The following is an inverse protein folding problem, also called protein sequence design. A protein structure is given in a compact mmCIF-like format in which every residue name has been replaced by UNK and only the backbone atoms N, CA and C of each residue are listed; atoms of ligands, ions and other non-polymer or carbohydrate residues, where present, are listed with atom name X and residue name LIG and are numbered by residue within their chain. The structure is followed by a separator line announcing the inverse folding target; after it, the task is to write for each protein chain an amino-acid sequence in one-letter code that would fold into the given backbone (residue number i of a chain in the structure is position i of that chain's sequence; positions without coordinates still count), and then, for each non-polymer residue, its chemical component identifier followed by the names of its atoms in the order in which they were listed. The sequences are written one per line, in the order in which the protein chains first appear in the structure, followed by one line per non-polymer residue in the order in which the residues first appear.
data_IF_859154291300
#
_entry.id   IF_859154291300
#
_cell.length_a   1.000
_cell.length_b   1.000
_cell.length_c   1.000
_cell.angle_alpha   90.00
_cell.angle_beta   90.00
_cell.angle_gamma   90.00
#
_symmetry.space_group_name_H-M   'P 1'
#
loop_
_entity.id
_entity.type
_entity.pdbx_description
1 polymer ?
#
# COMPACT_ATOMS: atom_id res chain seq x y z
N UNK A 1 46.87 9.05 57.70
CA UNK A 1 45.72 9.73 56.79
C UNK A 1 44.89 10.09 57.79
N UNK A 2 44.15 11.50 58.24
CA UNK A 2 43.43 11.82 58.63
C UNK A 2 41.84 11.31 58.89
N UNK A 3 41.07 11.27 59.58
CA UNK A 3 39.91 10.11 59.81
C UNK A 3 38.87 11.27 59.44
N UNK A 4 39.32 12.23 59.43
CA UNK A 4 38.53 13.17 58.52
C UNK A 4 38.42 13.68 57.25
N UNK A 5 39.45 13.03 56.47
CA UNK A 5 39.85 13.11 55.03
C UNK A 5 38.90 11.65 54.54
N UNK A 6 39.13 9.90 55.67
CA UNK A 6 38.44 9.40 55.21
C UNK A 6 36.92 9.68 55.05
N UNK A 7 36.49 10.08 56.15
CA UNK A 7 34.85 10.52 56.32
C UNK A 7 34.20 11.57 54.81
N UNK A 8 35.38 12.57 54.60
CA UNK A 8 35.03 13.19 53.43
C UNK A 8 35.23 12.23 52.09
N UNK A 9 35.76 11.43 51.89
CA UNK A 9 35.82 10.47 50.41
C UNK A 9 34.77 9.70 50.71
N UNK A 10 34.70 8.97 51.78
CA UNK A 10 33.35 8.14 52.02
C UNK A 10 32.08 8.96 51.70
N UNK A 11 32.05 10.69 52.00
CA UNK A 11 30.52 11.21 52.08
C UNK A 11 30.22 11.44 50.47
N UNK A 12 31.82 11.70 49.46
CA UNK A 12 31.91 11.71 48.48
C UNK A 12 31.40 10.53 47.51
N UNK A 13 31.79 9.62 47.41
CA UNK A 13 31.79 8.04 46.72
C UNK A 13 30.42 7.90 47.10
N UNK A 14 29.31 8.15 47.91
CA UNK A 14 28.16 7.69 48.46
C UNK A 14 27.20 9.24 47.31
N UNK A 15 27.76 10.17 47.62
CA UNK A 15 26.68 11.55 46.75
C UNK A 15 27.04 10.89 45.09
N UNK A 16 28.06 10.74 44.66
CA UNK A 16 28.03 9.96 43.34
C UNK A 16 27.39 8.45 42.94
N UNK A 17 26.99 7.82 43.74
CA UNK A 17 26.45 7.19 43.20
C UNK A 17 25.01 7.29 43.56
N UNK A 18 24.52 8.21 44.37
CA UNK A 18 23.16 8.89 44.76
C UNK A 18 22.66 9.53 43.43
N UNK A 19 23.59 9.75 42.26
CA UNK A 19 23.00 10.98 41.56
C UNK A 19 23.77 10.38 40.17
N UNK A 20 23.63 9.44 39.91
CA UNK A 20 24.10 7.92 38.68
C UNK A 20 22.76 6.94 38.18
N UNK A 21 21.66 7.23 39.02
CA UNK A 21 20.31 6.82 38.42
C UNK A 21 19.41 7.98 38.76
N UNK A 22 19.25 8.19 37.47
CA UNK A 22 17.65 8.78 36.87
C UNK A 22 17.71 7.86 36.35
N UNK A 23 16.13 7.25 37.12
CA UNK A 23 14.80 6.58 36.22
C UNK A 23 14.52 6.84 35.15
N UNK A 24 15.44 6.63 33.91
CA UNK A 24 14.52 6.97 32.46
C UNK A 24 12.88 6.71 32.92
N UNK A 25 12.05 7.84 31.85
CA UNK A 25 10.88 8.12 32.31
C UNK A 25 10.60 6.53 31.15
N UNK A 26 9.56 5.84 32.04
CA UNK A 26 8.90 4.76 31.45
C UNK A 26 8.26 5.27 30.62
N UNK A 27 8.14 4.37 29.62
CA UNK A 27 7.11 4.71 27.93
C UNK A 27 5.68 4.58 28.73
N UNK A 28 4.64 5.50 28.32
CA UNK A 28 3.42 5.59 29.01
C UNK A 28 2.33 4.96 28.15
N UNK A 29 3.18 4.70 26.76
CA UNK A 29 2.11 4.26 25.67
C UNK A 29 3.04 3.72 24.67
N UNK A 30 2.17 2.54 23.83
CA UNK A 30 3.04 1.38 23.21
C UNK A 30 1.94 1.08 22.31
N UNK A 31 2.81 1.20 21.02
CA UNK A 31 1.68 1.37 19.56
C UNK A 31 3.06 0.89 18.40
N UNK A 32 1.70 1.50 17.08
CA UNK A 32 2.72 0.90 15.99
C UNK A 32 2.96 2.54 15.56
N UNK A 33 4.59 3.05 15.53
CA UNK A 33 5.08 4.59 14.97
C UNK A 33 5.96 4.43 13.50
N UNK A 34 5.51 3.20 12.84
CA UNK A 34 5.56 2.93 11.01
C UNK A 34 4.42 3.55 10.49
N UNK A 35 4.32 4.71 9.79
CA UNK A 35 3.82 5.05 8.71
C UNK A 35 3.40 4.80 7.87
N UNK A 36 3.99 3.73 7.67
CA UNK A 36 3.24 2.72 6.50
C UNK A 36 1.96 1.29 6.74
N UNK A 37 2.14 1.60 8.37
CA UNK A 37 1.34 0.47 8.66
C UNK A 37 -0.32 1.02 8.65
N UNK A 38 -1.51 -0.15 8.47
CA UNK A 38 -2.87 0.17 8.78
C UNK A 38 -3.43 0.73 10.46
N UNK A 39 -2.68 0.47 11.40
CA UNK A 39 -2.97 1.13 12.52
C UNK A 39 -1.47 2.13 13.34
N UNK A 40 -0.81 2.73 12.04
CA UNK A 40 -0.33 3.83 12.65
C UNK A 40 -0.89 4.66 13.80
N UNK A 41 -0.08 4.89 14.87
CA UNK A 41 -0.66 5.70 15.89
C UNK A 41 0.46 7.27 16.30
N UNK A 42 0.64 7.92 16.03
CA UNK A 42 1.82 9.06 16.02
C UNK A 42 1.68 9.19 17.41
N UNK A 43 0.75 9.26 18.24
CA UNK A 43 0.81 9.54 19.71
C UNK A 43 1.12 8.79 21.09
N UNK A 44 1.65 7.55 20.14
CA UNK A 44 2.38 6.58 21.24
C UNK A 44 4.02 7.08 21.91
N UNK A 45 4.24 7.30 22.76
CA UNK A 45 5.59 7.31 23.00
C UNK A 45 6.78 5.95 22.46
N UNK A 46 6.53 4.71 22.48
CA UNK A 46 7.46 3.56 21.95
C UNK A 46 6.44 2.56 20.86
N UNK A 47 7.45 2.62 19.97
CA UNK A 47 7.07 1.02 19.01
C UNK A 47 6.80 -0.41 19.67
N UNK A 48 5.66 -1.01 19.81
CA UNK A 48 5.35 -2.37 20.03
C UNK A 48 5.51 -2.98 18.69
N UNK A 49 6.07 -4.35 19.03
CA UNK A 49 6.16 -4.87 17.38
C UNK A 49 4.53 -5.33 16.71
N UNK A 50 3.57 -4.31 17.12
CA UNK A 50 2.00 -4.27 16.41
C UNK A 50 1.71 -3.93 15.17
N UNK A 51 2.58 -3.16 14.24
CA UNK A 51 2.17 -3.05 13.42
C UNK A 51 1.84 -4.10 12.34
N UNK A 52 0.74 -3.33 11.45
CA UNK A 52 -0.21 -3.84 10.45
C UNK A 52 0.12 -3.70 9.29
N UNK A 53 0.50 -4.37 8.25
CA UNK A 53 0.79 -4.02 7.43
C UNK A 53 -0.18 -4.65 6.38
N UNK A 54 -0.27 -4.26 5.33
CA UNK A 54 -1.09 -4.48 3.62
C UNK A 54 -0.82 -5.15 2.92
N UNK A 55 -0.57 -6.34 2.91
CA UNK A 55 0.10 -6.98 1.50
C UNK A 55 -0.41 -7.52 0.44
N UNK A 56 -0.75 -7.00 -0.81
CA UNK A 56 -1.59 -7.19 -1.95
C UNK A 56 -1.59 -8.73 -2.16
N UNK A 57 -2.79 -9.24 -2.41
CA UNK A 57 -3.65 -10.95 -2.69
C UNK A 57 -3.94 -10.44 -4.39
N UNK A 58 -4.69 -9.52 -4.22
CA UNK A 58 -5.64 -9.64 -5.43
C UNK A 58 -6.47 -8.35 -5.79
N UNK A 59 -6.07 -7.81 -7.29
CA UNK A 59 -7.31 -6.78 -8.10
C UNK A 59 -8.54 -7.08 -8.49
N UNK A 60 -9.75 -6.43 -8.67
CA UNK A 60 -10.99 -6.36 -9.17
C UNK A 60 -11.19 -5.16 -9.94
N UNK A 61 -11.09 -5.14 -11.34
CA UNK A 61 -12.28 -4.24 -11.98
C UNK A 61 -13.79 -4.80 -12.16
N UNK A 62 -14.38 -3.28 -11.87
CA UNK A 62 -15.84 -3.74 -12.07
C UNK A 62 -15.94 -2.61 -12.98
N UNK A 63 -16.86 -2.99 -13.75
CA UNK A 63 -17.36 -2.08 -15.54
C UNK A 63 -16.28 -1.66 -16.27
N UNK A 64 -16.51 -1.24 -17.54
CA UNK A 64 -15.30 -0.73 -18.23
C UNK A 64 -16.00 -0.07 -19.47
N UNK A 65 -15.46 0.53 -20.02
CA UNK A 65 -16.00 1.31 -21.32
C UNK A 65 -16.91 0.62 -22.59
N UNK A 66 -18.20 0.44 -22.58
CA UNK A 66 -18.83 -0.65 -23.72
C UNK A 66 -18.52 -0.16 -24.55
N UNK A 67 -17.81 -0.30 -25.87
CA UNK A 67 -17.20 0.03 -27.29
C UNK A 67 -16.83 -0.91 -27.50
N UNK A 68 -16.89 -0.87 -29.00
CA UNK A 68 -16.14 -1.45 -30.09
C UNK A 68 -14.63 -1.44 -30.47
N UNK A 69 -14.13 -2.46 -29.50
CA UNK A 69 -12.22 -2.39 -29.33
C UNK A 69 -11.72 -2.76 -31.00
N UNK A 70 -12.48 -3.72 -31.40
CA UNK A 70 -11.52 -4.22 -33.03
C UNK A 70 -13.04 -3.87 -33.95
N UNK A 71 -12.98 -2.67 -34.68
CA UNK A 71 -13.90 -2.59 -35.71
C UNK A 71 -13.49 -3.28 -37.30
N UNK A 72 -12.48 -3.93 -37.13
CA UNK A 72 -12.29 -5.51 -38.00
C UNK A 72 -13.08 -6.49 -38.11
N UNK A 73 -13.48 -6.99 -36.88
CA UNK A 73 -13.41 -8.00 -36.51
C UNK A 73 -14.98 -7.97 -35.17
N UNK A 74 -16.34 -8.08 -35.78
CA UNK A 74 -17.54 -8.16 -34.56
C UNK A 74 -17.43 -9.22 -33.97
N UNK A 75 -16.49 -10.35 -33.77
CA UNK A 75 -17.16 -11.22 -33.16
C UNK A 75 -16.03 -11.20 -31.99
N UNK A 76 -15.31 -10.43 -31.89
CA UNK A 76 -14.65 -10.04 -30.36
C UNK A 76 -14.19 -8.39 -31.00
N UNK A 77 -15.04 -7.64 -30.60
CA UNK A 77 -14.77 -6.49 -30.02
C UNK A 77 -14.60 -5.84 -28.90
N UNK A 78 -14.91 -7.08 -28.04
CA UNK A 78 -14.96 -6.58 -26.59
C UNK A 78 -13.43 -6.33 -26.13
N UNK A 79 -13.14 -6.15 -25.07
CA UNK A 79 -11.99 -5.35 -24.60
C UNK A 79 -10.76 -6.28 -24.30
N UNK A 80 -9.70 -6.62 -24.50
CA UNK A 80 -8.81 -7.56 -23.72
C UNK A 80 -7.86 -6.52 -23.00
N UNK A 81 -8.45 -6.82 -21.24
CA UNK A 81 -8.00 -6.06 -20.06
C UNK A 81 -6.72 -6.06 -19.61
N UNK A 82 -5.76 -5.27 -19.94
CA UNK A 82 -4.29 -5.34 -18.99
C UNK A 82 -4.87 -3.82 -17.99
N UNK A 83 -4.19 -4.35 -16.63
CA UNK A 83 -4.32 -3.76 -15.21
C UNK A 83 -2.84 -3.36 -14.56
N UNK A 84 -2.16 -2.07 -14.51
CA UNK A 84 -1.20 -1.78 -14.12
C UNK A 84 -1.49 -1.29 -12.69
N UNK A 85 -0.57 -1.32 -11.68
CA UNK A 85 -0.30 -0.50 -10.59
C UNK A 85 0.66 -0.68 -10.00
N UNK A 86 1.25 0.76 -9.26
CA UNK A 86 1.94 1.59 -9.43
C UNK A 86 2.25 2.65 -8.90
N UNK A 87 3.47 3.49 -8.93
CA UNK A 87 3.69 4.72 -8.03
C UNK A 87 4.28 5.96 -9.01
N UNK A 88 4.35 7.09 -8.52
CA UNK A 88 4.87 7.94 -9.12
C UNK A 88 3.89 7.91 -10.30
N UNK A 89 2.96 8.25 -10.87
CA UNK A 89 1.77 8.06 -12.18
C UNK A 89 2.06 7.13 -13.25
N UNK A 90 2.62 5.95 -12.55
CA UNK A 90 2.80 4.78 -13.32
C UNK A 90 4.42 4.64 -13.71
N UNK A 91 5.14 5.56 -13.44
CA UNK A 91 6.82 5.56 -13.98
C UNK A 91 7.18 4.21 -12.86
N UNK A 92 6.72 3.86 -12.06
CA UNK A 92 6.99 2.72 -11.27
C UNK A 92 5.95 1.76 -10.95
N UNK A 93 5.61 1.17 -11.95
CA UNK A 93 5.33 -0.08 -12.13
C UNK A 93 5.20 -1.26 -11.12
N UNK A 94 4.28 -1.49 -10.00
CA UNK A 94 4.56 -3.51 -9.34
C UNK A 94 4.06 -3.94 -9.61
N UNK A 95 2.56 -4.02 -9.99
CA UNK A 95 2.17 -4.86 -11.03
C UNK A 95 1.59 -4.44 -11.98
N UNK A 96 1.68 -5.47 -12.84
CA UNK A 96 0.47 -5.63 -14.15
C UNK A 96 0.57 -6.73 -14.57
N UNK A 97 -0.89 -6.93 -15.09
CA UNK A 97 -1.77 -7.99 -14.77
C UNK A 97 -1.05 -9.18 -16.45
N UNK A 98 -2.11 -10.03 -16.70
CA UNK A 98 -2.09 -11.11 -18.24
C UNK A 98 -3.35 -10.01 -18.56
N UNK A 99 -3.35 -10.48 -19.65
CA UNK A 99 -4.09 -10.10 -20.97
C UNK A 99 -5.74 -10.58 -20.19
N UNK A 100 -6.74 -10.42 -19.94
CA UNK A 100 -8.03 -10.99 -19.54
C UNK A 100 -8.80 -10.73 -21.18
N UNK A 101 -8.87 -11.43 -21.84
CA UNK A 101 -9.54 -11.86 -23.25
C UNK A 101 -10.82 -11.55 -23.56
N UNK A 102 -11.31 -10.66 -24.15
CA UNK A 102 -12.84 -10.69 -24.57
C UNK A 102 -13.85 -10.60 -23.48
N UNK A 103 -13.33 -9.32 -22.75
CA UNK A 103 -13.82 -8.83 -21.54
C UNK A 103 -15.23 -8.19 -21.53
N UNK A 104 -16.39 -8.61 -21.36
CA UNK A 104 -17.44 -8.09 -21.24
C UNK A 104 -17.67 -6.77 -20.12
N UNK A 105 -18.17 -5.64 -20.79
CA UNK A 105 -17.88 -4.21 -20.07
C UNK A 105 -18.73 -4.48 -18.53
N UNK A 106 -19.84 -5.59 -18.57
CA UNK A 106 -20.91 -5.35 -17.36
C UNK A 106 -20.41 -6.57 -16.50
N UNK A 107 -19.53 -7.45 -16.51
CA UNK A 107 -18.79 -7.95 -15.82
C UNK A 107 -18.09 -7.41 -14.75
N UNK A 108 -17.39 -8.32 -13.57
CA UNK A 108 -16.30 -7.90 -12.73
C UNK A 108 -15.27 -8.61 -13.14
N UNK A 109 -14.09 -8.43 -13.30
CA UNK A 109 -12.55 -9.28 -13.29
C UNK A 109 -11.80 -9.09 -12.31
N UNK A 110 -11.45 -10.25 -12.00
CA UNK A 110 -10.13 -10.57 -11.09
C UNK A 110 -8.91 -10.98 -11.76
N UNK A 111 -7.62 -10.07 -10.97
CA UNK A 111 -6.48 -10.79 -11.25
C UNK A 111 -5.46 -10.41 -9.82
N UNK A 112 -4.90 -11.95 -10.06
CA UNK A 112 -4.44 -12.58 -8.69
C UNK A 112 -2.72 -12.07 -9.22
N UNK A 113 -2.13 -11.40 -7.62
CA UNK A 113 -0.93 -10.66 -7.39
C UNK A 113 -0.21 -11.60 -7.57
N UNK A 114 0.92 -12.23 -8.50
CA UNK A 114 1.50 -13.21 -8.26
C UNK A 114 2.86 -12.94 -7.75
N UNK A 115 3.29 -11.60 -7.28
CA UNK A 115 4.32 -11.36 -6.58
C UNK A 115 3.18 -10.32 -5.24
N UNK A 116 3.49 -10.65 -3.90
CA UNK A 116 2.74 -10.08 -2.79
C UNK A 116 3.19 -8.95 -2.26
N UNK A 117 3.42 -8.00 -2.91
CA UNK A 117 3.80 -6.51 -2.04
C UNK A 117 3.27 -5.70 -0.97
N UNK A 118 3.64 -4.84 -0.20
CA UNK A 118 3.34 -3.89 0.61
C UNK A 118 2.66 -2.80 -0.32
N UNK A 119 1.45 -2.38 0.08
CA UNK A 119 0.99 -1.29 0.25
C UNK A 119 1.49 -0.62 1.26
N UNK A 120 1.89 0.97 0.61
CA UNK A 120 2.59 1.91 1.78
C UNK A 120 1.48 3.22 1.76
N UNK A 121 2.22 4.17 2.77
CA UNK A 121 1.68 5.52 2.82
C UNK A 121 1.55 6.46 1.77
N UNK A 122 1.43 6.41 0.56
CA UNK A 122 1.70 7.06 -0.32
C UNK A 122 0.36 6.54 -1.16
N UNK A 123 0.56 7.50 -2.55
CA UNK A 123 -0.26 7.91 -3.86
C UNK A 123 0.00 7.18 -4.71
N UNK A 124 -0.30 5.73 -4.29
CA UNK A 124 -0.68 4.62 -5.49
C UNK A 124 -1.73 5.34 -7.13
N UNK A 125 -1.39 4.84 -7.83
CA UNK A 125 -1.52 4.66 -9.37
C UNK A 125 -2.10 3.23 -9.75
N UNK A 126 -3.57 3.69 -10.55
CA UNK A 126 -4.00 2.52 -11.35
C UNK A 126 -4.52 2.84 -12.79
N UNK A 127 -4.07 2.05 -13.85
CA UNK A 127 -4.71 2.17 -15.29
C UNK A 127 -5.37 1.11 -15.64
N UNK A 128 -6.18 0.99 -16.54
CA UNK A 128 -7.12 -0.29 -17.54
C UNK A 128 -6.60 0.40 -18.80
N UNK A 129 -6.30 -0.54 -19.63
CA UNK A 129 -6.14 -0.72 -20.99
C UNK A 129 -6.71 -1.55 -21.62
N UNK A 130 -7.09 -1.18 -23.04
CA UNK A 130 -7.20 -3.09 -24.06
C UNK A 130 -6.08 -2.96 -24.31
N UNK A 131 -5.53 -4.36 -24.38
CA UNK A 131 -4.25 -4.94 -25.22
C UNK A 131 -4.54 -4.83 -26.56
N UNK A 132 -4.60 -4.12 -27.79
CA UNK A 132 -4.48 -4.09 -29.03
C UNK A 132 -3.78 -5.58 -29.66
N UNK A 133 -3.83 -6.49 -29.72
CA UNK A 133 -3.17 -7.41 -29.99
C UNK A 133 -3.01 -7.57 -31.67
N UNK A 134 -2.21 -6.69 -32.33
CA UNK A 134 -1.76 -5.99 -33.34
C UNK A 134 -0.75 -6.71 -33.53
N UNK A 135 -0.35 -8.16 -34.49
CA UNK A 135 1.15 -8.40 -34.31
C UNK A 135 2.78 -7.78 -34.88
N UNK A 136 2.06 -6.67 -34.78
CA UNK A 136 3.35 -5.71 -35.32
C UNK A 136 3.54 -4.48 -34.31
N UNK A 137 2.63 -4.29 -33.11
CA UNK A 137 2.39 -2.91 -32.42
C UNK A 137 1.52 -3.37 -30.87
N UNK A 138 2.27 -4.24 -30.29
CA UNK A 138 1.73 -3.96 -28.88
C UNK A 138 1.24 -2.23 -28.40
N UNK A 139 0.54 -2.02 -28.65
CA UNK A 139 -0.41 -0.51 -28.54
C UNK A 139 -1.48 -0.87 -27.33
N UNK A 140 -1.35 -0.33 -26.04
CA UNK A 140 -2.37 -0.43 -25.16
C UNK A 140 -2.90 1.16 -24.80
N UNK A 141 -4.41 0.52 -25.44
CA UNK A 141 -5.31 2.09 -25.71
C UNK A 141 -5.82 2.32 -24.12
N UNK A 142 -5.15 3.20 -23.53
CA UNK A 142 -5.75 3.86 -22.34
C UNK A 142 -7.42 3.95 -22.18
N UNK A 143 -7.97 3.27 -21.59
CA UNK A 143 -9.13 3.33 -20.91
C UNK A 143 -9.79 4.21 -19.69
N UNK A 144 -9.36 3.97 -18.56
CA UNK A 144 -9.67 4.00 -17.23
C UNK A 144 -8.55 4.26 -16.53
N UNK A 145 -8.34 4.92 -15.23
CA UNK A 145 -7.21 5.31 -14.42
C UNK A 145 -7.54 6.27 -13.12
N UNK A 146 -6.81 5.83 -12.30
CA UNK A 146 -6.94 6.62 -10.79
C UNK A 146 -6.34 6.42 -9.86
N UNK A 147 -6.25 7.07 -8.66
CA UNK A 147 -5.50 6.94 -7.52
C UNK A 147 -6.21 6.67 -6.42
N UNK A 148 -5.43 6.39 -5.69
CA UNK A 148 -6.27 6.01 -4.23
C UNK A 148 -4.44 6.33 -2.64
N UNK A 149 -5.07 5.90 -2.13
CA UNK A 149 -4.17 6.18 -0.84
C UNK A 149 -4.03 5.19 0.33
N UNK A 150 -4.12 3.44 -0.06
CA UNK A 150 -4.42 2.37 0.79
C UNK A 150 -4.62 2.43 2.42
N UNK A 151 -4.16 3.55 3.07
CA UNK A 151 -4.23 3.65 4.39
C UNK A 151 -5.00 4.12 4.92
N UNK A 152 -5.83 5.40 4.19
CA UNK A 152 -6.71 6.14 3.74
C UNK A 152 -8.11 4.78 3.64
N UNK A 153 -8.30 4.57 2.62
CA UNK A 153 -9.47 3.80 1.70
C UNK A 153 -8.90 2.38 1.98
N UNK A 154 -9.00 1.88 3.19
CA UNK A 154 -9.13 0.19 3.18
C UNK A 154 -10.28 0.35 4.37
N UNK A 155 -10.93 -0.50 4.02
CA UNK A 155 -12.20 -0.79 4.78
C UNK A 155 -12.14 -2.50 5.85
N UNK A 156 -10.60 -2.74 6.37
CA UNK A 156 -10.62 -3.86 6.58
C UNK A 156 -10.48 -5.44 5.61
N UNK A 157 -10.43 -5.34 4.67
CA UNK A 157 -11.02 -6.12 3.63
C UNK A 157 -10.53 -5.88 2.18
N UNK A 158 -10.29 -5.09 1.85
CA UNK A 158 -9.84 -4.38 0.64
C UNK A 158 -9.61 -2.94 0.51
N UNK A 159 -9.02 -1.79 -0.59
CA UNK A 159 -8.66 -0.56 -1.21
C UNK A 159 -9.86 -0.64 -2.21
N UNK A 160 -10.52 0.77 -2.21
CA UNK A 160 -11.28 0.84 -3.30
C UNK A 160 -10.80 2.12 -4.11
N UNK A 161 -10.54 2.33 -5.30
CA UNK A 161 -10.93 3.57 -6.24
C UNK A 161 -11.15 3.76 -7.56
N UNK A 162 -11.84 5.26 -7.36
CA UNK A 162 -12.82 5.09 -8.72
C UNK A 162 -11.84 5.73 -9.69
N UNK A 163 -12.42 5.29 -11.20
CA UNK A 163 -11.75 5.75 -12.01
C UNK A 163 -11.92 7.64 -11.95
N UNK A 164 -11.06 8.42 -12.91
CA UNK A 164 -11.28 9.35 -12.96
C UNK A 164 -12.32 10.23 -12.96
N UNK A 165 -13.14 9.34 -14.17
CA UNK A 165 -14.38 10.00 -14.75
C UNK A 165 -15.65 9.43 -14.06
N UNK A 166 -14.72 8.56 -13.06
CA UNK A 166 -16.19 7.65 -11.53
C UNK A 166 -16.99 6.33 -12.53
N UNK A 167 -16.62 5.98 -13.66
CA UNK A 167 -17.32 4.98 -14.27
C UNK A 167 -16.79 3.61 -13.75
N UNK A 168 -15.39 3.64 -13.78
CA UNK A 168 -14.43 1.89 -13.23
C UNK A 168 -14.09 1.98 -11.76
N UNK A 169 -14.85 1.21 -11.33
CA UNK A 169 -14.23 1.35 -10.05
C UNK A 169 -13.57 -0.06 -10.12
N UNK A 170 -12.30 -0.22 -8.93
CA UNK A 170 -10.77 -0.61 -8.87
C UNK A 170 -11.06 -1.34 -7.41
N UNK A 171 -10.61 -2.09 -7.01
CA UNK A 171 -10.15 -2.80 -5.71
C UNK A 171 -9.08 -3.78 -5.93
N UNK A 172 -8.45 -3.11 -5.01
CA UNK A 172 -7.58 -4.04 -4.01
C UNK A 172 -7.70 -5.01 -3.04
N UNK A 173 -7.35 -6.24 -3.25
CA UNK A 173 -7.61 -7.21 -1.75
C UNK A 173 -6.03 -7.24 -0.83
N UNK A 174 -6.21 -7.42 0.08
CA UNK A 174 -5.03 -7.70 0.91
C UNK A 174 -4.90 -8.39 1.97
N UNK A 175 -4.14 -9.06 2.57
CA UNK A 175 -3.65 -9.33 3.78
C UNK A 175 -3.00 -8.31 4.97
N UNK A 176 -3.54 -8.56 6.02
CA UNK A 176 -3.04 -7.64 7.17
C UNK A 176 -2.08 -8.77 7.37
N UNK A 177 -0.48 -8.41 7.66
CA UNK A 177 0.46 -8.77 8.33
C UNK A 177 1.24 -8.36 9.29
#
# INVERSE_FOLDING_TARGET
MNTWLKLIYLAAAVAIVLSSCKKDEEPDTFGCLDVNAANYDGSVDWQDNSCKFLYVTEFEITYHEDKSWDDLNPLFSEADLVVRVGLDNLNTVKYASNTQLDADPDSAYGFTATEQFQLTNETWYWDLSNDDMVPLLETYDFMAGGSFNPVFSNNGSYVTSMSSDGTTQFKIYYDIR
#
